data_IF_434006078885
#
_entry.id   IF_434006078885
#
_cell.length_a   1.000
_cell.length_b   1.000
_cell.length_c   1.000
_cell.angle_alpha   90.00
_cell.angle_beta   90.00
_cell.angle_gamma   90.00
#
_symmetry.space_group_name_H-M   'P 1'
#
loop_
_entity.id
_entity.type
_entity.pdbx_description
1 polymer ?
#
# COMPACT_ATOMS: atom_id res chain seq x y z
N UNK A 1 -21.89 -20.49 14.57
CA UNK A 1 -21.92 -20.35 15.62
C UNK A 1 -22.29 -18.63 16.02
N UNK A 2 -22.20 -18.06 17.50
CA UNK A 2 -22.35 -16.76 17.64
C UNK A 2 -21.68 -15.58 16.59
N UNK A 3 -22.39 -15.07 16.02
CA UNK A 3 -21.91 -13.95 14.75
C UNK A 3 -21.10 -12.82 15.53
N UNK A 4 -21.76 -12.72 16.59
CA UNK A 4 -21.09 -11.14 17.47
C UNK A 4 -19.44 -11.73 18.45
N UNK A 5 -19.15 -12.66 18.38
CA UNK A 5 -17.71 -13.09 18.36
C UNK A 5 -16.71 -13.50 17.30
N UNK A 6 -17.18 -13.62 16.17
CA UNK A 6 -16.75 -13.83 14.64
C UNK A 6 -15.09 -13.11 14.80
N UNK A 7 -14.13 -13.54 15.01
CA UNK A 7 -12.83 -13.33 15.39
C UNK A 7 -12.46 -12.36 13.93
N UNK A 8 -12.69 -12.64 12.81
CA UNK A 8 -12.69 -12.72 11.59
C UNK A 8 -13.00 -11.64 11.08
N UNK A 9 -12.12 -10.51 10.38
CA UNK A 9 -12.69 -9.34 10.41
C UNK A 9 -12.24 -8.87 8.73
N UNK A 10 -12.74 -8.99 7.86
CA UNK A 10 -12.71 -9.04 6.49
C UNK A 10 -12.90 -7.48 5.98
N UNK A 11 -11.65 -6.58 5.96
CA UNK A 11 -12.15 -5.17 5.34
C UNK A 11 -10.95 -4.90 4.85
N UNK A 12 -11.03 -3.55 4.00
CA UNK A 12 -9.74 -2.50 3.77
C UNK A 12 -9.19 -1.67 4.87
N UNK A 13 -8.07 -2.31 5.22
CA UNK A 13 -6.89 -2.22 5.91
C UNK A 13 -7.46 -2.30 7.57
N UNK A 14 -8.15 -3.56 7.39
CA UNK A 14 -8.61 -4.00 8.93
C UNK A 14 -7.50 -4.68 9.20
N UNK A 15 -6.80 -4.67 10.55
CA UNK A 15 -5.46 -5.05 10.94
C UNK A 15 -6.23 -6.97 11.42
N UNK A 16 -5.72 -7.97 10.81
CA UNK A 16 -6.45 -8.73 11.03
C UNK A 16 -5.89 -9.49 12.44
N UNK A 17 -6.81 -10.44 12.92
CA UNK A 17 -6.52 -10.76 14.45
C UNK A 17 -5.44 -11.02 14.69
N UNK A 18 -4.91 -12.20 13.68
CA UNK A 18 -3.27 -13.01 13.45
C UNK A 18 -2.56 -12.16 12.18
N UNK A 19 -1.70 -11.41 12.69
CA UNK A 19 -0.70 -10.91 11.24
C UNK A 19 0.21 -11.85 11.43
N UNK A 20 0.50 -13.25 10.46
CA UNK A 20 1.63 -14.17 10.15
C UNK A 20 2.55 -14.17 9.07
N UNK A 21 3.66 -14.84 8.63
CA UNK A 21 4.14 -14.81 7.70
C UNK A 21 4.85 -13.55 7.09
N UNK A 22 4.91 -12.31 8.23
CA UNK A 22 5.60 -11.20 7.95
C UNK A 22 6.20 -10.82 8.92
N UNK A 23 6.75 -11.39 9.56
CA UNK A 23 7.90 -11.12 10.82
C UNK A 23 9.29 -10.69 10.41
N UNK A 24 9.53 -11.01 9.14
CA UNK A 24 11.08 -10.98 8.88
C UNK A 24 11.59 -9.59 8.14
N UNK A 25 9.86 -8.94 7.67
CA UNK A 25 9.94 -7.37 7.12
C UNK A 25 9.63 -6.66 8.36
N UNK A 26 8.72 -7.07 9.25
CA UNK A 26 9.00 -6.52 10.75
C UNK A 26 9.82 -5.73 11.13
N UNK A 27 11.18 -7.03 11.33
CA UNK A 27 12.48 -6.51 11.86
C UNK A 27 13.17 -6.04 11.02
N UNK A 28 13.01 -6.38 9.73
CA UNK A 28 13.95 -5.57 8.71
C UNK A 28 13.61 -3.60 9.05
N UNK A 29 12.38 -3.80 9.03
CA UNK A 29 12.10 -2.58 9.56
C UNK A 29 12.36 -1.83 10.86
N UNK A 30 12.62 -2.78 11.91
CA UNK A 30 12.84 -2.25 12.92
C UNK A 30 14.06 -1.61 12.93
N UNK A 31 14.97 -3.10 11.90
CA UNK A 31 16.53 -2.40 12.31
C UNK A 31 16.94 -1.09 11.56
N UNK A 32 16.27 -0.60 10.43
CA UNK A 32 16.42 0.33 9.72
C UNK A 32 16.23 1.60 10.06
N UNK A 33 14.84 1.63 11.16
CA UNK A 33 14.69 2.86 11.94
C UNK A 33 16.00 2.93 12.89
N UNK A 34 16.08 1.81 13.88
CA UNK A 34 17.35 1.84 14.69
C UNK A 34 18.75 2.30 14.36
N UNK A 35 18.96 2.20 12.92
CA UNK A 35 20.22 2.64 12.32
C UNK A 35 19.92 3.79 12.28
N UNK A 36 19.02 4.34 11.13
CA UNK A 36 18.85 6.13 11.23
C UNK A 36 18.75 6.80 12.16
N UNK A 37 18.37 6.77 13.36
CA UNK A 37 18.38 7.49 14.42
C UNK A 37 20.23 6.90 15.23
N UNK A 38 20.84 6.26 14.65
CA UNK A 38 22.37 6.03 15.14
C UNK A 38 23.25 6.64 14.28
N UNK A 39 22.51 7.63 12.93
CA UNK A 39 23.50 8.34 12.17
C UNK A 39 23.84 7.50 10.85
N UNK A 40 23.38 6.48 10.30
CA UNK A 40 23.46 5.16 10.16
C UNK A 40 22.62 4.88 9.01
N UNK A 41 21.50 5.09 8.61
CA UNK A 41 20.50 5.15 7.20
C UNK A 41 20.96 3.96 6.16
N UNK A 42 19.97 3.36 6.56
CA UNK A 42 19.84 2.19 5.42
C UNK A 42 18.38 2.16 4.31
N UNK A 43 18.58 1.61 3.49
CA UNK A 43 17.51 1.24 2.14
C UNK A 43 16.31 1.59 3.20
N UNK A 44 15.46 2.05 2.98
CA UNK A 44 14.30 2.59 3.06
C UNK A 44 13.01 0.98 1.90
N UNK A 45 12.20 1.04 2.65
CA UNK A 45 11.06 0.27 2.56
C UNK A 45 10.14 0.28 1.75
N UNK A 46 9.63 0.28 0.17
CA UNK A 46 8.82 0.37 -0.53
C UNK A 46 7.85 -0.90 -1.09
N UNK A 47 6.96 -1.51 -0.06
CA UNK A 47 6.16 -2.70 -0.13
C UNK A 47 5.51 -3.01 -1.34
N UNK A 48 5.61 -3.93 -1.99
CA UNK A 48 4.50 -4.23 -3.43
C UNK A 48 4.46 -5.03 -4.09
N UNK A 49 2.66 -5.09 -4.07
CA UNK A 49 2.19 -6.00 -4.51
C UNK A 49 0.39 -6.46 -4.75
N UNK A 50 -0.38 -7.42 -4.86
CA UNK A 50 -1.53 -6.76 -5.70
C UNK A 50 -2.57 -6.23 -4.49
N UNK A 51 -3.59 -6.03 -5.02
CA UNK A 51 -4.59 -5.35 -4.16
C UNK A 51 -5.30 -6.59 -3.08
N UNK A 52 -5.63 -6.21 -1.70
CA UNK A 52 -6.24 -7.22 -0.54
C UNK A 52 -4.44 -8.38 -0.10
N UNK A 53 -3.45 -8.14 -0.57
CA UNK A 53 -2.36 -9.01 -0.06
C UNK A 53 -1.91 -8.28 1.50
N UNK A 54 -2.62 -7.45 2.44
CA UNK A 54 -2.33 -7.21 3.32
C UNK A 54 -0.80 -5.59 3.64
N UNK A 55 -0.97 -5.18 2.21
CA UNK A 55 0.06 -3.86 2.38
C UNK A 55 0.35 -2.82 3.36
N UNK A 56 -1.38 -2.44 3.06
CA UNK A 56 -1.94 -1.25 4.39
C UNK A 56 -1.95 -1.85 5.62
N UNK A 57 -2.13 -2.81 5.81
CA UNK A 57 -2.17 -3.73 7.22
C UNK A 57 -0.51 -3.29 7.62
N UNK A 58 0.27 -3.66 6.89
CA UNK A 58 1.78 -4.43 7.42
C UNK A 58 2.08 -2.70 7.81
N UNK A 59 1.96 -1.82 6.81
CA UNK A 59 2.19 -0.33 6.65
C UNK A 59 1.58 0.34 7.80
N UNK A 60 0.66 0.01 8.48
CA UNK A 60 0.24 0.41 9.77
C UNK A 60 0.89 0.07 10.38
N UNK A 61 1.30 -1.50 10.89
CA UNK A 61 2.07 -1.84 11.84
C UNK A 61 3.34 -1.49 12.05
N UNK A 62 3.73 -1.16 10.80
CA UNK A 62 5.23 -0.45 11.01
C UNK A 62 5.21 1.06 11.91
N UNK A 63 4.24 1.38 11.04
CA UNK A 63 3.67 3.09 11.83
C UNK A 63 3.70 2.83 13.61
N UNK A 64 2.78 1.39 13.63
CA UNK A 64 2.49 1.34 15.47
C UNK A 64 4.11 1.14 15.84
N UNK A 65 4.93 0.54 15.30
CA UNK A 65 6.46 0.07 16.07
C UNK A 65 7.35 1.46 15.87
N UNK A 66 7.11 2.24 14.11
CA UNK A 66 7.50 3.64 14.90
C UNK A 66 7.15 4.54 16.19
N UNK A 67 6.21 4.28 16.40
CA UNK A 67 5.56 5.50 17.24
C UNK A 67 5.74 4.86 19.08
N UNK A 68 5.76 3.41 18.99
CA UNK A 68 6.82 2.58 19.99
C UNK A 68 7.89 3.32 20.68
N UNK A 69 8.37 3.06 19.20
CA UNK A 69 10.10 3.74 19.33
C UNK A 69 10.07 4.89 19.59
N UNK A 70 9.12 5.75 19.54
CA UNK A 70 9.35 7.17 20.14
C UNK A 70 9.71 8.07 18.85
N UNK A 71 9.50 8.19 17.42
CA UNK A 71 9.38 8.34 15.86
C UNK A 71 8.15 8.86 15.98
N UNK A 72 8.76 10.20 15.04
CA UNK A 72 7.23 11.03 14.42
C UNK A 72 6.75 10.56 13.54
N UNK A 73 5.54 9.93 13.26
CA UNK A 73 5.45 9.35 12.16
C UNK A 73 3.87 10.21 11.08
N UNK A 74 4.38 10.50 9.87
CA UNK A 74 3.64 11.09 9.12
C UNK A 74 3.32 9.67 8.04
N UNK A 75 1.65 9.15 8.32
CA UNK A 75 0.79 8.40 7.35
C UNK A 75 -0.06 8.97 6.37
N UNK A 76 0.57 9.11 5.00
CA UNK A 76 -0.48 9.34 4.15
C UNK A 76 -0.77 8.29 2.93
N UNK A 77 -1.91 8.80 2.90
CA UNK A 77 -3.13 7.91 1.82
C UNK A 77 -2.17 8.86 0.52
N UNK A 78 -1.91 8.12 -0.96
CA UNK A 78 -2.03 9.05 -1.87
C UNK A 78 -2.93 8.83 -2.69
N UNK A 79 -4.07 10.12 -2.87
CA UNK A 79 -5.15 9.64 -3.95
C UNK A 79 -5.08 9.65 -4.89
N UNK A 80 -5.91 8.74 -5.51
CA UNK A 80 -6.13 9.00 -7.10
C UNK A 80 -6.19 10.07 -8.28
N UNK A 81 -6.85 11.55 -7.25
CA UNK A 81 -6.59 12.95 -8.00
C UNK A 81 -6.02 13.11 -6.97
N UNK A 82 -5.29 14.63 -6.69
CA UNK A 82 -4.70 15.31 -6.40
C UNK A 82 -3.06 16.12 -5.95
N UNK A 83 -2.73 16.64 -5.08
CA UNK A 83 -1.61 17.47 -4.92
C UNK A 83 -1.09 16.71 -3.72
N UNK A 84 0.02 15.51 -3.98
CA UNK A 84 0.77 14.88 -2.80
C UNK A 84 1.45 15.79 -1.90
N UNK A 85 2.14 17.02 -1.97
CA UNK A 85 2.98 18.00 -1.75
C UNK A 85 2.06 18.76 -0.62
N UNK A 86 0.71 19.10 -0.91
CA UNK A 86 0.00 19.99 -0.18
C UNK A 86 -0.75 18.52 1.44
N UNK A 87 -0.37 17.36 1.25
CA UNK A 87 -0.64 16.16 2.24
C UNK A 87 0.59 16.09 2.97
N UNK A 88 2.28 16.02 2.38
CA UNK A 88 2.87 16.34 2.64
C UNK A 88 3.15 17.56 3.55
N UNK A 89 2.99 18.68 3.31
CA UNK A 89 2.90 19.89 4.22
C UNK A 89 1.93 19.56 5.34
N UNK A 90 0.68 19.03 5.71
CA UNK A 90 0.05 18.65 6.20
C UNK A 90 0.26 18.00 7.17
N UNK A 91 0.84 16.60 6.89
CA UNK A 91 1.83 15.56 7.66
C UNK A 91 3.17 16.18 8.42
N UNK A 92 4.03 16.52 7.65
CA UNK A 92 5.31 17.93 8.28
C UNK A 92 4.87 18.56 9.48
N UNK A 93 3.94 19.15 9.39
CA UNK A 93 3.22 20.25 10.28
C UNK A 93 2.96 19.11 11.90
N UNK A 94 1.81 18.50 11.29
CA UNK A 94 1.38 17.25 12.48
C UNK A 94 2.76 16.60 13.00
N UNK A 95 3.67 16.82 12.37
CA UNK A 95 4.97 15.72 13.01
C UNK A 95 6.25 17.14 13.56
N UNK A 96 5.80 18.47 13.50
CA UNK A 96 7.07 19.26 14.25
C UNK A 96 6.00 20.45 15.26
N UNK A 97 4.50 20.41 15.11
CA UNK A 97 3.88 21.37 15.97
C UNK A 97 4.71 20.73 17.66
N UNK A 98 4.80 19.23 17.41
CA UNK A 98 4.71 18.27 19.24
C UNK A 98 6.06 18.44 19.32
N UNK A 99 7.15 18.86 18.46
CA UNK A 99 8.64 18.74 18.46
C UNK A 99 9.22 20.73 19.36
N UNK A 100 7.95 21.43 18.58
CA UNK A 100 8.02 23.07 19.47
C UNK A 100 7.74 23.30 20.59
N UNK A 101 7.28 22.22 21.53
CA UNK A 101 7.21 22.52 22.91
C UNK A 101 8.00 22.22 23.83
N UNK A 102 7.70 22.98 25.08
CA UNK A 102 8.52 22.87 26.01
C UNK A 102 9.63 23.18 25.93
N UNK A 103 10.38 23.46 24.65
CA UNK A 103 12.00 24.02 24.63
C UNK A 103 11.83 24.74 23.49
N UNK A 104 12.53 25.96 23.45
CA UNK A 104 13.53 26.83 21.93
C UNK A 104 14.31 25.93 21.63
N UNK A 105 13.86 25.35 20.36
CA UNK A 105 14.89 24.74 19.09
C UNK A 105 15.08 25.64 18.10
N UNK A 106 16.09 26.15 17.78
CA UNK A 106 16.91 26.32 16.32
C UNK A 106 15.81 25.88 15.01
N UNK A 107 16.11 24.79 15.32
CA UNK A 107 16.47 23.40 14.39
C UNK A 107 14.70 23.56 13.91
N UNK A 108 14.11 23.15 14.81
CA UNK A 108 12.32 23.24 15.10
C UNK A 108 11.53 24.39 14.36
N UNK A 109 12.37 25.51 14.98
CA UNK A 109 11.92 27.17 14.57
C UNK A 109 11.87 27.41 12.94
N UNK A 110 13.38 26.91 12.85
CA UNK A 110 13.76 26.87 11.41
C UNK A 110 12.70 25.87 10.11
N UNK A 111 12.32 24.54 10.63
CA UNK A 111 11.69 23.61 10.01
C UNK A 111 10.04 24.39 9.80
N UNK A 112 9.75 24.77 10.80
CA UNK A 112 8.55 25.80 10.74
C UNK A 112 8.30 26.83 9.81
N UNK A 113 9.50 27.47 9.67
CA UNK A 113 9.25 28.88 9.12
C UNK A 113 9.60 28.61 7.56
N UNK A 114 10.20 26.98 7.02
CA UNK A 114 10.68 26.57 5.76
C UNK A 114 9.32 25.84 5.39
N UNK A 115 8.50 25.21 6.26
CA UNK A 115 7.51 24.72 5.96
C UNK A 115 6.22 25.37 5.47
N UNK A 116 6.40 26.53 6.15
CA UNK A 116 5.43 27.59 6.03
C UNK A 116 6.03 28.44 4.66
N UNK A 117 6.87 28.96 4.53
CA UNK A 117 7.32 29.23 2.95
C UNK A 117 7.05 27.99 1.88
N UNK A 118 7.53 26.53 2.16
CA UNK A 118 6.81 25.69 1.10
C UNK A 118 5.43 25.54 0.67
N UNK A 119 4.52 25.91 1.56
CA UNK A 119 2.87 25.93 1.93
C UNK A 119 2.56 27.55 0.87
N UNK A 120 3.57 28.95 0.57
CA UNK A 120 3.15 29.39 0.05
C UNK A 120 3.41 29.46 -1.19
N UNK A 121 3.84 28.24 -1.77
CA UNK A 121 4.12 28.05 -3.03
C UNK A 121 3.25 26.87 -4.22
N UNK A 122 2.26 26.37 -2.94
CA UNK A 122 1.93 25.24 -3.47
C UNK A 122 0.29 25.91 -4.33
N UNK A 123 0.38 25.12 -5.31
CA UNK A 123 -0.71 25.68 -6.58
C UNK A 123 -1.84 25.58 -6.30
N UNK A 124 -2.52 25.00 -4.98
CA UNK A 124 -3.60 24.36 -4.70
C UNK A 124 -4.08 25.65 -3.90
N UNK A 125 -3.30 26.61 -3.52
CA UNK A 125 -3.94 27.34 -2.73
C UNK A 125 -3.81 27.22 -0.96
N UNK A 126 -3.27 25.93 -0.47
CA UNK A 126 -3.25 24.77 0.70
C UNK A 126 -2.67 25.79 1.27
N UNK A 127 -2.76 26.17 2.60
CA UNK A 127 -2.16 26.85 3.49
C UNK A 127 -2.40 26.16 5.36
N UNK A 128 -1.09 26.02 5.43
CA UNK A 128 -0.73 25.56 6.80
C UNK A 128 -1.01 26.75 7.64
N UNK A 129 -1.01 26.88 8.98
CA UNK A 129 -1.83 27.59 10.26
C UNK A 129 -0.25 27.28 11.12
N UNK A 130 0.52 28.11 10.73
CA UNK A 130 2.22 28.36 11.97
C UNK A 130 1.86 29.24 12.04
N UNK A 131 1.87 29.81 12.97
CA UNK A 131 2.81 31.42 13.78
C UNK A 131 4.10 31.68 13.74
N UNK A 132 4.46 31.80 12.90
CA UNK A 132 5.86 32.09 12.34
C UNK A 132 6.15 32.32 11.28
N UNK A 133 7.21 33.17 11.09
CA UNK A 133 7.14 34.42 9.72
C UNK A 133 7.93 32.71 8.90
N UNK A 134 7.43 33.61 7.32
CA UNK A 134 8.42 32.47 6.35
C UNK A 134 9.75 32.88 6.15
N UNK A 135 10.10 31.68 5.95
CA UNK A 135 11.81 32.20 5.95
C UNK A 135 12.04 31.97 4.19
N UNK A 136 12.48 33.25 3.62
CA UNK A 136 12.71 33.57 1.87
C UNK A 136 13.97 33.34 1.79
N UNK A 137 14.02 32.56 0.50
CA UNK A 137 15.17 31.84 0.13
C UNK A 137 15.60 30.23 -0.03
N UNK A 138 14.66 29.52 0.82
CA UNK A 138 14.69 28.08 1.76
C UNK A 138 13.29 27.63 0.99
N UNK A 139 12.69 26.73 0.26
CA UNK A 139 11.99 26.18 -0.35
C UNK A 139 10.78 27.35 -0.96
N UNK A 140 11.72 27.86 -1.88
CA UNK A 140 10.82 28.89 -2.93
C UNK A 140 11.59 29.16 -4.02
N UNK A 141 12.18 28.08 -4.30
CA UNK A 141 12.53 27.99 -5.78
C UNK A 141 11.87 27.99 -7.42
N UNK A 142 10.58 27.62 -6.77
CA UNK A 142 9.75 27.37 -7.75
C UNK A 142 10.25 25.72 -8.33
N UNK A 143 10.63 25.02 -7.95
CA UNK A 143 11.54 23.89 -8.36
C UNK A 143 11.12 22.64 -7.80
N UNK A 144 10.11 21.89 -7.67
CA UNK A 144 9.28 21.18 -6.81
C UNK A 144 10.45 20.28 -5.70
N UNK A 145 11.70 19.52 -6.64
CA UNK A 145 12.52 18.66 -6.16
C UNK A 145 13.31 19.12 -5.22
N UNK A 146 14.29 20.71 -5.51
CA UNK A 146 14.80 21.23 -4.28
C UNK A 146 13.85 21.68 -3.35
N UNK A 147 12.79 22.20 -3.56
CA UNK A 147 12.02 22.79 -2.34
C UNK A 147 11.21 21.35 -1.37
N UNK A 148 11.23 20.63 -1.50
CA UNK A 148 10.82 19.25 -1.16
C UNK A 148 12.23 18.98 -0.23
N UNK A 149 13.18 18.77 -1.15
CA UNK A 149 14.60 18.73 -0.09
C UNK A 149 14.66 19.79 0.73
N UNK A 150 14.65 20.83 0.51
CA UNK A 150 14.99 21.73 1.68
C UNK A 150 13.77 21.33 2.98
N UNK A 151 12.41 21.57 2.78
CA UNK A 151 11.93 21.21 3.39
C UNK A 151 11.82 19.94 4.51
N UNK A 152 12.56 18.69 3.88
CA UNK A 152 13.07 17.50 4.22
C UNK A 152 13.88 17.33 5.12
N UNK A 153 15.18 18.31 4.98
CA UNK A 153 16.62 18.30 5.11
C UNK A 153 16.15 19.30 6.36
N UNK A 154 15.16 20.24 6.55
CA UNK A 154 14.74 20.87 7.75
C UNK A 154 13.97 20.29 8.98
N UNK A 155 13.23 19.53 8.21
CA UNK A 155 12.19 18.77 9.18
C UNK A 155 13.27 17.60 9.74
N UNK A 156 14.51 17.01 9.32
CA UNK A 156 15.57 15.71 9.50
C UNK A 156 16.35 16.40 10.66
N UNK A 157 16.80 17.24 10.40
CA UNK A 157 17.22 18.22 11.35
C UNK A 157 17.27 18.95 12.81
N UNK A 158 15.59 18.99 12.68
CA UNK A 158 14.55 18.83 13.81
C UNK A 158 14.51 18.12 14.56
N UNK A 159 14.20 17.15 13.67
CA UNK A 159 14.50 15.25 14.65
C UNK A 159 15.49 15.36 15.19
N UNK A 160 16.76 15.19 14.73
CA UNK A 160 17.65 15.20 15.45
C UNK A 160 17.73 15.66 16.44
N UNK A 161 17.69 16.91 16.42
CA UNK A 161 18.09 18.06 17.65
C UNK A 161 17.33 17.73 18.58
N UNK A 162 16.01 16.83 18.61
CA UNK A 162 15.04 16.27 19.57
C UNK A 162 15.50 15.45 20.03
N UNK A 163 16.63 14.76 19.67
CA UNK A 163 16.87 13.33 19.89
C UNK A 163 15.75 11.88 19.07
N UNK A 164 14.93 12.57 18.67
CA UNK A 164 14.15 11.60 17.41
C UNK A 164 14.06 11.12 16.21
N UNK A 165 13.75 10.60 15.34
CA UNK A 165 13.47 10.09 13.81
C UNK A 165 11.84 10.45 13.73
N UNK A 166 12.18 10.79 11.69
CA UNK A 166 10.63 10.92 11.21
C UNK A 166 10.58 9.80 10.31
N UNK A 167 9.50 9.50 10.54
CA UNK A 167 8.96 8.05 10.02
C UNK A 167 7.95 8.79 8.73
N UNK A 168 7.90 8.69 7.69
CA UNK A 168 7.01 8.86 6.51
C UNK A 168 6.48 7.60 5.62
N UNK A 169 5.31 7.29 6.22
CA UNK A 169 4.73 5.85 5.94
C UNK A 169 3.58 7.15 4.40
N UNK A 170 3.66 6.03 3.30
CA UNK A 170 2.92 6.40 1.90
C UNK A 170 2.27 5.15 1.75
N UNK A 171 0.72 5.05 1.25
CA UNK A 171 0.10 4.20 1.38
C UNK A 171 -0.28 4.45 -0.68
N UNK A 172 -0.42 3.75 -1.55
CA UNK A 172 -0.88 3.70 -2.70
C UNK A 172 -0.13 4.37 -3.29
N UNK A 173 1.56 4.28 -3.39
CA UNK A 173 2.22 5.05 -3.60
C UNK A 173 2.61 5.44 -5.26
N UNK A 174 1.95 4.33 -6.31
CA UNK A 174 1.73 4.21 -7.80
C UNK A 174 0.89 5.16 -7.87
N UNK A 175 -0.06 6.29 -7.11
CA UNK A 175 -1.10 7.37 -7.69
C UNK A 175 -0.33 8.77 -7.39
N UNK A 176 1.20 8.72 -6.92
CA UNK A 176 1.29 9.54 -6.49
C UNK A 176 2.71 10.32 -8.22
N UNK A 177 2.02 11.81 -8.64
CA UNK A 177 2.39 11.91 -9.85
C UNK A 177 4.35 11.87 -10.24
N UNK A 178 4.88 11.36 -11.41
CA UNK A 178 5.81 11.24 -11.60
C UNK A 178 6.58 12.30 -10.86
N UNK A 179 6.80 13.78 -11.25
CA UNK A 179 7.32 14.91 -10.74
C UNK A 179 7.31 15.16 -9.20
N UNK A 180 6.38 14.25 -8.90
CA UNK A 180 6.00 14.94 -7.08
C UNK A 180 6.73 13.49 -6.04
N UNK A 181 6.56 11.79 -7.08
CA UNK A 181 7.64 11.10 -6.64
C UNK A 181 8.95 11.09 -6.79
N UNK A 182 9.73 11.62 -7.97
CA UNK A 182 10.74 12.13 -8.13
C UNK A 182 11.14 13.38 -7.05
N UNK A 183 10.97 14.13 -7.05
CA UNK A 183 10.92 15.18 -5.45
C UNK A 183 11.35 14.38 -4.20
N UNK A 184 10.50 13.35 -4.20
CA UNK A 184 10.14 12.87 -3.01
C UNK A 184 11.56 12.19 -2.76
N UNK A 185 11.88 11.31 -3.98
CA UNK A 185 13.28 10.23 -3.94
C UNK A 185 14.39 11.26 -3.74
N UNK A 186 14.69 12.55 -4.44
CA UNK A 186 15.80 13.75 -4.28
C UNK A 186 15.60 13.70 -2.70
N UNK A 187 14.72 14.39 -2.28
CA UNK A 187 14.35 14.50 -1.20
C UNK A 187 14.92 13.51 0.12
N UNK A 188 14.86 12.38 0.08
CA UNK A 188 15.09 11.14 1.17
C UNK A 188 16.63 11.03 0.52
N UNK A 189 16.68 11.10 -0.69
CA UNK A 189 18.18 10.73 -0.95
C UNK A 189 19.55 11.81 -0.14
N UNK A 190 18.91 12.86 -0.58
CA UNK A 190 19.70 14.46 0.35
C UNK A 190 19.55 14.43 2.32
N UNK A 191 18.71 13.56 2.23
CA UNK A 191 18.59 13.30 4.17
C UNK A 191 18.95 11.99 4.41
N UNK A 192 19.51 10.88 3.93
CA UNK A 192 20.26 10.05 3.70
C UNK A 192 21.76 10.30 3.55
N UNK A 193 22.56 11.11 2.70
CA UNK A 193 23.43 11.99 2.37
C UNK A 193 23.94 12.35 3.77
N UNK A 194 23.23 13.17 3.97
CA UNK A 194 23.76 14.01 5.21
C UNK A 194 23.09 13.53 6.86
N UNK A 195 22.99 11.86 6.52
CA UNK A 195 22.34 10.93 7.70
C UNK A 195 21.17 11.64 9.01
N UNK A 196 20.69 12.55 8.15
CA UNK A 196 19.05 12.58 8.96
C UNK A 196 18.49 11.21 8.97
N UNK A 197 17.87 11.47 10.48
CA UNK A 197 17.04 10.48 10.93
C UNK A 197 15.63 10.65 10.00
N UNK A 198 15.60 10.42 9.36
CA UNK A 198 14.00 10.26 8.29
C UNK A 198 14.23 9.39 7.25
N UNK A 199 13.27 8.58 7.30
CA UNK A 199 12.94 7.10 6.59
C UNK A 199 11.30 6.98 6.38
N UNK A 200 11.71 7.12 4.82
CA UNK A 200 10.16 6.85 3.93
C UNK A 200 10.02 5.06 3.63
N UNK A 201 8.54 5.14 4.15
CA UNK A 201 8.36 3.34 3.84
C UNK A 201 7.01 3.70 3.03
N UNK A 202 6.79 2.57 2.41
CA UNK A 202 5.59 3.22 1.60
C UNK A 202 4.86 1.74 1.53
N UNK A 203 4.08 1.62 0.69
CA UNK A 203 3.03 0.71 -0.32
C UNK A 203 2.43 1.17 -1.40
N UNK A 204 2.54 0.13 -2.17
CA UNK A 204 1.96 0.08 -3.83
C UNK A 204 2.15 -0.87 -4.24
N UNK A 205 1.43 -0.97 -5.92
CA UNK A 205 0.67 -1.82 -6.43
C UNK A 205 2.57 -2.28 -7.59
N UNK A 206 2.68 -3.28 -8.12
CA UNK A 206 4.10 -4.10 -8.52
C UNK A 206 4.64 -2.97 -9.57
N UNK A 207 3.79 -1.84 -10.08
CA UNK A 207 4.41 -1.12 -10.73
C UNK A 207 5.26 -0.05 -10.18
N UNK A 208 5.44 0.45 -9.15
CA UNK A 208 5.89 0.96 -8.51
C UNK A 208 7.44 1.23 -8.34
N UNK A 209 8.10 -0.15 -8.45
CA UNK A 209 9.57 -0.18 -8.89
C UNK A 209 9.65 0.23 -10.35
N UNK A 210 8.96 0.10 -11.11
CA UNK A 210 9.65 1.02 -12.58
C UNK A 210 9.00 2.54 -12.46
N UNK A 211 7.86 2.75 -11.29
CA UNK A 211 8.30 4.42 -11.28
C UNK A 211 8.81 5.14 -10.88
N UNK A 212 9.49 4.27 -10.00
CA UNK A 212 10.36 4.90 -9.20
C UNK A 212 11.82 4.79 -10.21
N UNK A 213 12.08 3.36 -10.36
CA UNK A 213 13.32 3.38 -11.13
C UNK A 213 13.03 4.72 -12.65
N UNK A 214 12.00 4.60 -12.96
CA UNK A 214 12.01 6.10 -14.52
C UNK A 214 11.96 7.17 -13.44
N UNK A 215 11.71 7.55 -12.41
CA UNK A 215 11.28 8.71 -11.68
C UNK A 215 13.24 9.12 -11.12
N UNK A 216 14.42 7.91 -10.91
CA UNK A 216 15.47 8.34 -10.31
C UNK A 216 16.34 6.74 -10.52
N UNK A 217 17.30 6.84 -11.73
CA UNK A 217 17.92 5.75 -11.70
C UNK A 217 18.36 5.16 -10.39
N UNK A 218 19.28 6.08 -9.65
CA UNK A 218 19.17 5.19 -8.18
C UNK A 218 18.06 4.70 -7.51
N UNK A 219 17.33 4.82 -7.67
CA UNK A 219 15.77 4.38 -6.29
C UNK A 219 16.39 3.11 -6.08
N UNK A 220 16.64 1.87 -7.03
CA UNK A 220 17.01 0.51 -6.71
C UNK A 220 18.08 0.38 -5.45
N UNK A 221 18.85 1.56 -5.50
CA UNK A 221 20.23 1.33 -4.64
C UNK A 221 19.64 2.37 -3.22
N UNK A 222 18.48 3.17 -3.22
CA UNK A 222 18.19 4.08 -2.27
C UNK A 222 16.93 3.18 -1.69
N UNK A 223 15.97 2.16 -2.26
CA UNK A 223 14.93 1.25 -1.86
C UNK A 223 15.25 0.11 -1.85
N UNK A 224 14.62 -0.71 -0.92
CA UNK A 224 14.41 -1.55 -1.28
C UNK A 224 12.82 -2.41 -1.39
N UNK A 225 12.59 -3.39 -1.98
CA UNK A 225 11.14 -3.19 -2.85
C UNK A 225 10.52 -4.34 -2.70
N UNK A 226 10.13 -5.38 -1.31
CA UNK A 226 9.82 -6.43 -0.63
C UNK A 226 8.13 -6.71 -1.30
N UNK A 227 8.22 -8.04 -2.12
CA UNK A 227 6.99 -8.24 -2.76
C UNK A 227 5.65 -8.83 -1.37
N UNK A 228 4.69 -8.47 -1.44
CA UNK A 228 3.94 -8.64 -0.42
C UNK A 228 2.92 -9.74 -1.68
N UNK A 229 2.61 -10.80 -1.33
CA UNK A 229 1.96 -11.88 -1.96
C UNK A 229 1.02 -12.60 -0.80
N UNK A 230 0.40 -13.50 -1.52
CA UNK A 230 0.07 -15.14 -0.37
C UNK A 230 0.81 -15.46 0.84
N UNK A 231 0.15 -15.87 1.52
CA UNK A 231 0.71 -16.18 2.61
C UNK A 231 1.25 -17.98 1.97
N UNK A 232 2.28 -18.22 2.95
CA UNK A 232 2.18 -19.69 2.66
C UNK A 232 1.53 -20.44 3.40
N UNK A 233 1.71 -21.95 2.97
CA UNK A 233 0.88 -22.89 3.67
C UNK A 233 0.69 -22.77 4.85
N UNK A 234 1.58 -22.44 5.81
CA UNK A 234 1.80 -22.81 7.55
C UNK A 234 0.97 -21.38 7.85
N UNK A 235 1.58 -20.38 7.19
CA UNK A 235 1.23 -18.90 7.78
C UNK A 235 -0.78 -18.84 7.59
N UNK A 236 -1.11 -19.24 6.28
CA UNK A 236 -2.30 -19.15 5.92
C UNK A 236 -3.04 -20.09 6.84
N UNK A 237 -2.85 -21.22 7.30
CA UNK A 237 -3.49 -21.96 8.31
C UNK A 237 -3.25 -21.43 9.68
N UNK A 238 -2.12 -20.51 10.31
CA UNK A 238 -1.95 -20.13 11.53
C UNK A 238 -3.32 -18.68 11.22
N UNK A 239 -3.65 -18.16 9.93
CA UNK A 239 -4.08 -17.33 10.11
C UNK A 239 -5.63 -17.45 9.91
N UNK A 240 -5.96 -18.88 10.36
CA UNK A 240 -7.24 -18.96 10.41
C UNK A 240 -7.58 -19.62 11.45
N UNK A 241 -6.11 -20.61 12.07
CA UNK A 241 -6.76 -21.33 13.43
C UNK A 241 -6.71 -20.00 14.54
N UNK A 242 -5.56 -19.72 14.69
CA UNK A 242 -4.93 -19.12 15.52
C UNK A 242 -6.67 -17.83 16.18
N UNK A 243 -7.15 -17.39 15.31
CA UNK A 243 -8.49 -16.41 15.62
C UNK A 243 -9.59 -17.13 16.31
N UNK A 244 -9.63 -18.57 15.91
CA UNK A 244 -10.56 -19.34 16.17
C UNK A 244 -10.25 -19.95 17.22
N UNK A 245 -9.19 -20.53 17.39
CA UNK A 245 -8.82 -20.73 19.19
C UNK A 245 -9.01 -19.94 20.65
N UNK A 246 -8.13 -18.31 19.90
CA UNK A 246 -8.79 -17.62 20.92
C UNK A 246 -10.08 -17.26 21.07
N UNK A 247 -10.89 -17.56 20.35
CA UNK A 247 -12.48 -17.04 20.35
C UNK A 247 -12.95 -18.65 20.89
N UNK A 248 -12.06 -19.28 21.66
CA UNK A 248 -13.00 -20.89 21.83
C UNK A 248 -13.57 -21.86 20.89
N UNK A 249 -13.20 -21.56 19.49
CA UNK A 249 -13.64 -22.74 18.77
C UNK A 249 -12.20 -22.96 17.99
N UNK A 250 -12.57 -24.36 17.11
CA UNK A 250 -11.53 -24.69 16.89
C UNK A 250 -11.60 -25.47 15.54
N UNK A 251 -10.95 -25.67 14.30
CA UNK A 251 -10.95 -25.96 13.34
C UNK A 251 -10.46 -27.42 12.78
N UNK A 252 -10.97 -28.48 12.13
CA UNK A 252 -10.51 -29.38 11.49
C UNK A 252 -9.07 -29.42 10.37
N UNK A 253 -8.87 -30.42 10.27
CA UNK A 253 -7.23 -29.81 9.41
C UNK A 253 -7.65 -30.11 7.95
N UNK A 254 -8.98 -30.79 7.37
CA UNK A 254 -9.65 -30.75 6.58
C UNK A 254 -9.99 -29.53 6.10
N UNK A 255 -10.42 -28.76 7.02
CA UNK A 255 -11.10 -27.61 6.81
C UNK A 255 -10.36 -26.32 6.55
N UNK A 256 -8.90 -26.30 7.04
CA UNK A 256 -8.18 -25.31 7.25
C UNK A 256 -7.73 -25.68 5.93
N UNK A 257 -7.25 -27.01 5.20
CA UNK A 257 -6.80 -26.85 4.12
C UNK A 257 -7.50 -26.88 3.03
N UNK A 258 -9.02 -26.87 3.15
CA UNK A 258 -9.76 -26.41 2.17
C UNK A 258 -10.13 -24.79 1.83
N UNK A 259 -10.32 -24.48 3.13
CA UNK A 259 -10.19 -22.81 3.31
C UNK A 259 -9.00 -22.19 2.56
N UNK A 260 -7.59 -22.78 3.26
CA UNK A 260 -6.86 -22.27 2.30
C UNK A 260 -6.14 -22.26 0.87
N UNK A 261 -6.65 -24.00 0.40
CA UNK A 261 -6.68 -23.98 -1.45
C UNK A 261 -7.37 -23.02 -1.97
N UNK A 262 -9.22 -22.61 -1.51
CA UNK A 262 -9.97 -21.60 -2.12
C UNK A 262 -9.55 -20.67 -1.89
N UNK A 263 -9.06 -19.95 -0.85
CA UNK A 263 -8.29 -18.78 -0.55
C UNK A 263 -6.78 -18.51 -1.86
N UNK A 264 -6.40 -19.00 -2.15
CA UNK A 264 -5.05 -19.48 -2.80
C UNK A 264 -4.17 -19.02 -1.53
N UNK A 265 -4.48 -18.94 0.04
CA UNK A 265 -3.67 -18.19 0.73
C UNK A 265 -3.57 -16.94 0.65
N UNK A 266 -4.29 -16.14 -0.08
CA UNK A 266 -4.37 -14.79 -0.25
C UNK A 266 -5.24 -13.96 0.83
N UNK A 267 -5.00 -12.73 1.85
CA UNK A 267 -5.07 -12.20 3.17
C UNK A 267 -6.37 -11.76 3.21
N UNK A 268 -6.47 -11.24 2.11
CA UNK A 268 -8.01 -10.80 2.23
C UNK A 268 -9.18 -11.98 2.13
N UNK A 269 -9.03 -12.82 1.06
CA UNK A 269 -9.84 -14.05 0.93
C UNK A 269 -10.03 -14.72 1.94
N UNK A 270 -8.55 -15.14 2.86
CA UNK A 270 -8.71 -15.78 4.10
C UNK A 270 -9.82 -15.20 5.28
N UNK A 271 -9.70 -13.80 5.09
CA UNK A 271 -10.64 -13.06 6.08
C UNK A 271 -12.26 -13.15 6.05
N UNK A 272 -12.53 -13.59 4.55
CA UNK A 272 -13.23 -13.56 3.82
C UNK A 272 -14.31 -14.95 4.33
N UNK A 273 -13.11 -15.98 4.14
CA UNK A 273 -13.64 -17.02 4.25
C UNK A 273 -13.93 -17.93 5.82
N UNK A 274 -12.78 -16.99 6.16
CA UNK A 274 -12.99 -17.24 8.14
C UNK A 274 -14.00 -16.80 8.58
N UNK A 275 -15.00 -15.51 8.17
CA UNK A 275 -16.12 -14.73 8.59
C UNK A 275 -17.19 -15.90 8.20
N UNK A 276 -17.11 -16.00 6.97
CA UNK A 276 -18.44 -16.77 6.54
C UNK A 276 -18.79 -18.41 7.03
N UNK A 277 -17.39 -18.97 7.23
CA UNK A 277 -17.64 -20.28 7.59
C UNK A 277 -17.86 -19.94 9.17
N UNK A 278 -17.46 -19.50 9.90
CA UNK A 278 -17.49 -19.45 11.34
C UNK A 278 -19.05 -18.93 11.49
N UNK A 279 -19.72 -18.08 10.61
CA UNK A 279 -21.10 -17.52 10.73
C UNK A 279 -22.14 -19.44 10.35
N UNK A 280 -21.59 -19.68 9.28
CA UNK A 280 -22.48 -21.00 8.55
C UNK A 280 -22.37 -22.36 9.93
N UNK A 281 -21.17 -22.38 10.35
CA UNK A 281 -20.45 -23.52 11.65
C UNK A 281 -21.81 -23.58 12.64
N UNK A 282 -23.01 -24.63 12.64
CA UNK A 282 -23.21 -24.66 13.88
C UNK A 282 -22.75 -24.77 15.17
N UNK A 283 -21.40 -25.05 15.48
CA UNK A 283 -20.64 -25.42 16.66
C UNK A 283 -18.99 -25.53 16.36
N UNK A 284 -18.44 -25.64 17.23
CA UNK A 284 -16.94 -26.12 17.28
C UNK A 284 -16.98 -27.74 17.03
N UNK A 285 -15.76 -28.41 16.25
CA UNK A 285 -15.54 -27.47 15.76
C UNK A 285 -15.59 -27.53 14.35
N UNK A 286 -15.26 -26.67 13.43
CA UNK A 286 -15.56 -26.27 12.19
C UNK A 286 -15.09 -27.42 11.19
N UNK A 287 -16.02 -27.88 10.55
CA UNK A 287 -15.29 -29.28 9.40
C UNK A 287 -15.52 -28.53 7.98
N UNK A 288 -15.18 -29.73 6.84
CA UNK A 288 -14.79 -29.17 5.72
C UNK A 288 -16.57 -28.72 5.14
N UNK A 289 -17.60 -29.92 5.59
CA UNK A 289 -18.85 -29.67 5.51
C UNK A 289 -19.53 -28.46 5.89
N UNK A 290 -18.70 -27.57 6.53
CA UNK A 290 -19.21 -26.22 7.05
C UNK A 290 -18.62 -25.34 5.81
N UNK A 291 -17.41 -25.29 5.72
CA UNK A 291 -16.54 -24.59 4.37
C UNK A 291 -17.40 -24.86 2.96
N UNK A 292 -17.92 -25.73 2.49
CA UNK A 292 -18.89 -26.34 1.45
C UNK A 292 -20.62 -25.30 1.47
N UNK A 293 -20.38 -25.63 2.94
CA UNK A 293 -21.58 -24.01 2.91
C UNK A 293 -22.02 -22.85 2.93
N UNK A 294 -20.44 -22.78 2.72
CA UNK A 294 -20.25 -21.30 2.82
C UNK A 294 -20.01 -21.23 1.94
N UNK A 295 -19.59 -21.54 1.30
CA UNK A 295 -18.72 -21.34 -0.27
C UNK A 295 -19.43 -20.60 -1.50
N UNK A 296 -20.86 -20.81 -1.07
CA UNK A 296 -21.47 -19.48 -2.10
C UNK A 296 -22.18 -18.42 -1.74
N UNK A 297 -21.80 -18.27 -0.18
CA UNK A 297 -21.47 -17.39 0.36
C UNK A 297 -20.48 -16.52 0.39
N UNK A 298 -19.34 -17.07 0.41
CA UNK A 298 -18.15 -16.17 0.29
C UNK A 298 -18.11 -16.02 -1.43
N UNK A 299 -18.51 -17.09 -2.42
CA UNK A 299 -18.26 -16.13 -3.65
C UNK A 299 -18.96 -14.62 -3.96
N UNK A 300 -20.68 -15.08 -3.42
CA UNK A 300 -20.97 -13.91 -3.96
C UNK A 300 -20.87 -13.03 -3.40
N UNK A 301 -20.20 -12.83 -1.83
CA UNK A 301 -20.00 -11.70 -1.21
C UNK A 301 -19.00 -11.20 -1.87
N UNK A 302 -17.33 -11.91 -2.52
CA UNK A 302 -16.48 -11.79 -3.07
C UNK A 302 -16.76 -11.12 -4.48
N UNK A 303 -17.99 -11.23 -5.19
CA UNK A 303 -18.54 -11.06 -6.67
C UNK A 303 -18.70 -9.53 -6.71
N UNK A 304 -19.69 -9.31 -5.68
CA UNK A 304 -20.35 -8.34 -5.39
C UNK A 304 -19.77 -6.75 -4.88
N UNK A 305 -18.80 -7.44 -3.66
CA UNK A 305 -18.17 -6.35 -2.86
C UNK A 305 -16.72 -6.03 -3.30
N UNK A 306 -15.86 -7.26 -4.12
CA UNK A 306 -14.78 -6.99 -4.22
C UNK A 306 -14.63 -6.73 -6.31
N UNK A 307 -15.28 -7.68 -6.63
CA UNK A 307 -14.99 -7.67 -8.14
C UNK A 307 -15.69 -6.69 -8.82
N UNK A 308 -17.20 -6.94 -9.01
CA UNK A 308 -18.12 -5.90 -9.54
C UNK A 308 -17.74 -4.58 -9.34
N UNK A 309 -17.40 -4.24 -7.77
CA UNK A 309 -17.00 -2.62 -7.76
C UNK A 309 -16.23 -1.79 -8.55
N UNK A 310 -14.75 -2.83 -9.24
CA UNK A 310 -14.13 -2.88 -9.82
C UNK A 310 -14.62 -2.53 -11.81
N UNK A 311 -15.30 -2.90 -12.00
CA UNK A 311 -15.90 -3.42 -13.19
C UNK A 311 -17.44 -2.01 -14.00
N UNK A 312 -17.22 -1.61 -12.19
CA UNK A 312 -18.49 -0.75 -12.72
C UNK A 312 -18.41 1.08 -13.11
N UNK A 313 -16.96 1.12 -12.96
CA UNK A 313 -15.68 2.13 -12.46
C UNK A 313 -15.33 2.19 -14.25
N UNK A 314 -15.80 0.69 -15.47
CA UNK A 314 -14.99 0.87 -16.95
C UNK A 314 -15.81 0.83 -18.01
N UNK A 315 -15.63 1.32 -19.01
CA UNK A 315 -16.41 1.57 -20.12
C UNK A 315 -16.71 0.28 -20.75
N UNK A 316 -17.61 -0.09 -21.56
CA UNK A 316 -17.94 -1.15 -22.43
C UNK A 316 -16.25 -1.59 -22.89
N UNK A 317 -15.64 -0.93 -23.72
CA UNK A 317 -14.37 -1.34 -24.34
C UNK A 317 -13.41 -1.70 -23.35
N UNK A 318 -12.86 -1.12 -21.98
CA UNK A 318 -12.20 -1.55 -21.23
C UNK A 318 -12.77 -3.37 -20.75
N UNK A 319 -13.77 -3.32 -20.63
CA UNK A 319 -14.51 -4.50 -20.07
C UNK A 319 -14.39 -5.55 -20.74
N UNK A 320 -14.40 -5.36 -22.36
CA UNK A 320 -14.31 -6.27 -23.29
C UNK A 320 -12.48 -6.75 -23.16
N UNK A 321 -11.97 -5.71 -23.42
CA UNK A 321 -10.30 -6.18 -23.21
C UNK A 321 -10.02 -6.94 -21.95
N UNK A 322 -10.81 -6.96 -20.89
CA UNK A 322 -10.17 -7.61 -19.84
C UNK A 322 -10.93 -9.11 -20.11
N UNK A 323 -12.32 -9.28 -20.26
CA UNK A 323 -12.52 -10.41 -20.66
C UNK A 323 -12.15 -11.15 -21.69
N UNK A 324 -11.17 -10.28 -23.29
CA UNK A 324 -10.57 -11.17 -23.90
C UNK A 324 -8.94 -11.49 -23.02
N UNK A 325 -8.86 -10.77 -22.12
CA UNK A 325 -7.91 -11.27 -21.26
C UNK A 325 -7.95 -12.58 -20.26
N UNK A 326 -8.99 -12.33 -19.45
CA UNK A 326 -9.54 -13.46 -18.91
C UNK A 326 -9.49 -14.67 -19.62
N UNK A 327 -10.02 -15.06 -20.97
CA UNK A 327 -10.20 -15.99 -21.90
C UNK A 327 -8.79 -16.34 -21.95
N UNK A 328 -7.93 -15.97 -21.95
CA UNK A 328 -6.47 -16.67 -21.97
C UNK A 328 -5.49 -17.18 -21.28
N UNK A 329 -6.52 -17.24 -20.32
CA UNK A 329 -6.04 -18.24 -18.70
C UNK A 329 -5.22 -16.89 -17.70
N UNK A 330 -4.86 -18.04 -16.45
CA UNK A 330 -4.01 -17.27 -15.78
C UNK A 330 -2.76 -16.33 -16.19
N UNK A 331 -2.67 -15.23 -16.27
CA UNK A 331 -1.24 -14.11 -17.19
C UNK A 331 -0.23 -14.48 -16.44
N UNK A 332 0.98 -13.80 -16.58
CA UNK A 332 0.34 -12.34 -17.48
C UNK A 332 0.73 -12.68 -18.92
N UNK A 333 -0.51 -12.30 -19.94
CA UNK A 333 -0.15 -12.07 -21.29
C UNK A 333 -0.10 -10.63 -22.04
N UNK A 334 0.59 -10.98 -23.29
CA UNK A 334 1.47 -10.16 -24.25
C UNK A 334 0.07 -9.26 -24.93
N UNK A 335 0.63 -7.95 -24.90
CA UNK A 335 -0.50 -7.30 -25.51
C UNK A 335 -1.45 -7.95 -27.15
N UNK A 336 -0.29 -8.20 -28.11
CA UNK A 336 -0.69 -9.02 -29.29
C UNK A 336 -1.37 -10.47 -28.81
N UNK A 337 -1.24 -11.02 -27.70
CA UNK A 337 -2.05 -12.36 -27.96
C UNK A 337 -3.88 -11.48 -27.28
N UNK A 338 -4.09 -10.58 -26.66
CA UNK A 338 -4.94 -9.79 -25.95
C UNK A 338 -5.92 -9.51 -27.38
N UNK A 339 -4.85 -8.57 -28.39
CA UNK A 339 -4.89 -8.02 -29.56
C UNK A 339 -5.80 -9.05 -30.45
N UNK A 340 -5.51 -10.41 -30.63
CA UNK A 340 -6.09 -11.51 -31.48
C UNK A 340 -7.06 -11.95 -30.53
N UNK A 341 -7.12 -12.28 -29.44
CA UNK A 341 -8.58 -12.71 -28.69
C UNK A 341 -9.95 -11.53 -28.76
N UNK A 342 -9.60 -10.12 -29.07
CA UNK A 342 -10.07 -9.39 -29.18
C UNK A 342 -10.85 -9.15 -31.36
N UNK A 343 -9.91 -9.53 -31.43
CA UNK A 343 -9.88 -9.94 -33.52
C UNK A 343 -9.36 -8.02 -34.03
N UNK A 344 -8.49 -7.65 -33.16
CA UNK A 344 -8.41 -6.36 -33.28
C UNK A 344 -6.71 -5.90 -33.45
N UNK A 345 -6.13 -4.95 -34.05
CA UNK A 345 -4.80 -4.53 -34.15
C UNK A 345 -4.52 -4.00 -32.75
N UNK A 346 -2.91 -4.69 -32.46
CA UNK A 346 -1.91 -4.32 -31.20
C UNK A 346 -2.32 -2.81 -30.92
N UNK A 347 -2.24 -2.19 -32.07
CA UNK A 347 -1.78 -0.19 -32.08
C UNK A 347 -3.21 0.27 -31.21
N UNK A 348 -4.51 -0.83 -31.27
CA UNK A 348 -5.90 -0.19 -30.75
C UNK A 348 -6.00 -0.21 -29.50
N UNK A 349 -5.31 -1.85 -28.78
CA UNK A 349 -5.64 -1.95 -27.61
C UNK A 349 -4.90 -1.23 -26.15
N UNK A 350 -3.47 -0.26 -26.94
CA UNK A 350 -2.18 0.04 -26.41
C UNK A 350 -3.22 1.16 -25.44
N UNK A 351 -4.05 1.75 -25.91
CA UNK A 351 -5.35 3.44 -24.80
C UNK A 351 -5.71 2.52 -24.24
N UNK A 352 -6.27 1.05 -24.59
CA UNK A 352 -7.68 0.55 -23.15
C UNK A 352 -6.23 0.65 -21.96
N UNK A 353 -5.30 -0.60 -22.51
CA UNK A 353 -4.37 -1.36 -21.52
C UNK A 353 -3.92 0.59 -20.94
N UNK A 354 -3.56 1.40 -21.25
CA UNK A 354 -3.10 2.36 -20.50
C UNK A 354 -3.78 3.10 -19.74
N UNK A 355 -5.45 3.07 -19.95
CA UNK A 355 -6.60 3.38 -19.15
C UNK A 355 -6.79 2.88 -17.97
N UNK A 356 -6.59 0.97 -18.00
CA UNK A 356 -7.23 0.33 -17.09
C UNK A 356 -5.72 -0.11 -16.36
N UNK A 357 -4.28 0.65 -16.42
CA UNK A 357 -3.10 0.74 -16.37
C UNK A 357 -3.84 1.86 -14.84
N UNK A 358 -3.82 2.89 -15.15
CA UNK A 358 -3.95 4.54 -14.89
C UNK A 358 -5.41 4.08 -13.47
N UNK A 359 -6.11 2.90 -13.97
CA UNK A 359 -7.04 2.14 -12.78
C UNK A 359 -7.08 1.62 -12.21
N UNK A 360 -5.84 1.34 -12.02
CA UNK A 360 -5.37 0.04 -11.46
C UNK A 360 -5.89 -1.27 -11.08
N UNK A 361 -6.26 -1.57 -12.38
CA UNK A 361 -7.44 -2.78 -12.80
C UNK A 361 -6.40 -4.01 -12.94
N UNK A 362 -5.19 -3.43 -13.82
CA UNK A 362 -4.18 -3.83 -14.08
C UNK A 362 -2.98 -3.57 -14.04
N UNK A 363 -2.00 -3.91 -14.10
CA UNK A 363 -0.56 -3.98 -14.51
C UNK A 363 0.73 -4.27 -15.50
N UNK A 364 2.17 -4.02 -15.71
CA UNK A 364 2.62 -4.31 -16.54
C UNK A 364 4.01 -5.53 -15.63
N UNK A 365 3.85 -6.68 -15.55
CA UNK A 365 4.70 -6.75 -14.78
C UNK A 365 6.31 -6.88 -15.35
N UNK A 366 6.37 -6.90 -16.69
CA UNK A 366 7.41 -6.97 -17.99
C UNK A 366 7.18 -6.50 -19.29
N UNK A 367 7.30 -6.33 -19.66
CA UNK A 367 7.56 -5.02 -21.40
C UNK A 367 6.68 -5.49 -21.94
N UNK A 368 5.57 -5.09 -22.41
CA UNK A 368 4.79 -5.73 -23.00
C UNK A 368 3.42 -6.82 -22.50
N UNK A 369 3.88 -7.24 -21.61
CA UNK A 369 3.25 -7.89 -20.77
C UNK A 369 1.90 -7.25 -19.55
N UNK A 370 1.05 -7.76 -19.46
CA UNK A 370 -0.15 -7.51 -18.75
C UNK A 370 -0.73 -8.34 -17.80
N UNK A 371 -0.88 -8.21 -16.98
CA UNK A 371 -1.40 -9.26 -15.47
C UNK A 371 -2.64 -8.27 -14.56
N UNK A 372 -3.47 -9.07 -14.05
CA UNK A 372 -4.63 -8.42 -13.20
C UNK A 372 -3.89 -7.88 -11.41
N UNK A 373 -4.14 -6.90 -11.54
CA UNK A 373 -4.14 -6.56 -10.18
C UNK A 373 -4.93 -6.88 -9.27
N UNK A 374 -5.99 -8.21 -9.21
CA UNK A 374 -6.74 -8.64 -8.19
C UNK A 374 -6.48 -10.17 -8.62
N UNK A 375 -5.92 -11.08 -7.60
CA UNK A 375 -6.27 -12.28 -7.77
C UNK A 375 -8.14 -13.03 -7.62
N UNK A 376 -7.81 -13.99 -8.72
CA UNK A 376 -8.69 -14.79 -9.69
C UNK A 376 -10.04 -13.83 -10.11
N UNK A 377 -9.55 -12.48 -10.82
CA UNK A 377 -10.36 -12.23 -11.27
C UNK A 377 -10.81 -11.77 -12.67
N UNK A 378 -9.96 -13.18 -13.15
CA UNK A 378 -10.01 -13.61 -14.60
C UNK A 378 -11.52 -14.89 -14.45
N UNK A 379 -11.16 -15.56 -13.18
CA UNK A 379 -11.90 -16.85 -12.98
C UNK A 379 -13.62 -16.12 -12.55
N UNK A 380 -13.31 -14.90 -12.24
CA UNK A 380 -14.39 -14.42 -11.96
C UNK A 380 -15.17 -13.79 -13.55
N UNK A 381 -14.44 -13.38 -13.86
CA UNK A 381 -15.35 -12.82 -15.54
C UNK A 381 -15.19 -13.57 -16.53
N UNK A 382 -14.85 -15.10 -16.20
CA UNK A 382 -15.13 -15.77 -16.88
C UNK A 382 -16.60 -16.14 -16.58
N UNK A 383 -17.22 -16.24 -14.88
CA UNK A 383 -18.50 -16.87 -14.57
C UNK A 383 -19.21 -15.56 -14.71
N UNK A 384 -19.27 -14.84 -14.84
CA UNK A 384 -20.09 -13.13 -15.21
C UNK A 384 -20.61 -13.17 -16.10
N UNK A 385 -19.66 -13.80 -17.32
CA UNK A 385 -19.77 -13.85 -18.73
C UNK A 385 -19.65 -12.79 -19.60
N UNK A 386 -20.65 -12.17 -20.52
CA UNK A 386 -19.86 -10.91 -21.62
C UNK A 386 -20.88 -9.45 -21.41
N UNK A 387 -21.22 -9.95 -19.89
CA UNK A 387 -22.59 -9.21 -20.00
C UNK A 387 -22.16 -8.00 -18.51
N UNK A 388 -20.77 -8.23 -18.29
CA UNK A 388 -20.26 -7.97 -17.03
C UNK A 388 -19.66 -6.56 -17.74
#
# INVERSE_FOLDING_TARGET
MDELVNPYRPGAGTPPPALTGRDDLINRFGVAFRRAVAGRPGKSLLMIGLRGAGKTVLLNRFVEIAEQEGFRVGLIEAPEHGHFPSLLAARLRRILLPLSTNVVSTAVTRALRVLKTFTLQLPDGTRVSIDVEALRGVADSGNLADDVTDLMVACGEAARDRGTGIVLAVDELQYVHPDELSALIVAIHRTNQLNLPVILTGAGLPQLRALAGEAKSYAERLFDFPEIGSLGREDARTALAVPAEESGASIDDDALDLMVERSHGYPYFLQEWGYHVWNVAPQSPITADDVERAAPLVRDQLDQNFFLVRLDRLTPREREYLVAMASLGPGPHRSGDIAAALDVRVESVAPRRSALIAKGIIYSPAHGDTAFTVPLFDEFLKRAGPWV
#
